data_IF_281065333824
#
_entry.id   IF_281065333824
#
_cell.length_a   1.000
_cell.length_b   1.000
_cell.length_c   1.000
_cell.angle_alpha   90.00
_cell.angle_beta   90.00
_cell.angle_gamma   90.00
#
_symmetry.space_group_name_H-M   'P 1'
#
loop_
_entity.id
_entity.type
_entity.pdbx_description
1 polymer ?
#
# COMPACT_ATOMS: atom_id res chain seq x y z
N UNK A 1 -26.94 16.59 4.95
CA UNK A 1 -26.02 16.86 3.71
C UNK A 1 -24.73 16.05 4.69
N UNK A 2 -24.22 15.17 3.49
CA UNK A 2 -23.10 14.44 3.91
C UNK A 2 -22.19 15.24 3.10
N UNK A 3 -20.94 15.20 3.76
CA UNK A 3 -19.87 15.95 3.22
C UNK A 3 -19.23 14.86 2.70
N UNK A 4 -18.43 14.89 1.32
CA UNK A 4 -17.39 13.91 1.26
C UNK A 4 -15.84 14.37 1.19
N UNK A 5 -15.37 13.45 1.70
CA UNK A 5 -13.52 14.40 2.14
C UNK A 5 -12.64 13.35 0.76
N UNK A 6 -11.20 13.89 0.45
CA UNK A 6 -10.99 13.42 -0.40
C UNK A 6 -10.00 11.92 -0.37
N UNK A 7 -10.35 11.79 0.85
CA UNK A 7 -9.76 10.22 1.47
C UNK A 7 -11.00 8.70 0.69
N UNK A 8 -12.13 9.26 1.22
CA UNK A 8 -13.47 8.79 0.13
C UNK A 8 -13.01 8.51 -1.27
N UNK A 9 -12.90 9.65 -1.75
CA UNK A 9 -12.80 8.93 -3.19
C UNK A 9 -11.18 8.32 -3.23
N UNK A 10 -10.10 7.86 -3.00
CA UNK A 10 -8.93 7.12 -2.88
C UNK A 10 -9.41 5.91 -2.58
N UNK A 11 -10.45 5.97 -0.88
CA UNK A 11 -10.59 4.60 -0.70
C UNK A 11 -11.80 4.01 -1.41
N UNK A 12 -12.68 4.67 -1.89
CA UNK A 12 -14.09 4.22 -3.18
C UNK A 12 -13.12 4.21 -4.11
N UNK A 13 -11.90 4.48 -4.71
CA UNK A 13 -11.58 3.76 -5.97
C UNK A 13 -11.09 2.02 -5.68
N UNK A 14 -10.25 2.08 -4.44
CA UNK A 14 -9.94 1.01 -4.45
C UNK A 14 -11.00 -0.25 -4.14
N UNK A 15 -12.06 0.22 -3.19
CA UNK A 15 -13.54 -0.18 -3.36
C UNK A 15 -14.06 -0.61 -4.85
N UNK A 16 -13.89 0.36 -5.48
CA UNK A 16 -14.87 -0.18 -6.82
C UNK A 16 -13.68 -0.94 -7.63
N UNK A 17 -12.48 -1.18 -7.35
CA UNK A 17 -11.76 -2.02 -8.19
C UNK A 17 -11.55 -3.45 -7.42
N UNK A 18 -11.57 -3.15 -6.49
CA UNK A 18 -12.06 -4.72 -5.80
C UNK A 18 -13.61 -5.28 -6.12
N UNK A 19 -14.76 -4.48 -6.19
CA UNK A 19 -15.92 -4.90 -6.26
C UNK A 19 -16.37 -5.46 -7.74
N UNK A 20 -15.43 -4.52 -8.48
CA UNK A 20 -15.31 -4.95 -10.48
C UNK A 20 -14.60 -6.05 -10.46
N UNK A 21 -13.52 -6.48 -9.52
CA UNK A 21 -12.64 -7.76 -9.59
C UNK A 21 -13.82 -9.13 -9.62
N UNK A 22 -15.18 -9.12 -8.83
CA UNK A 22 -15.87 -9.93 -8.15
C UNK A 22 -15.35 -10.10 -6.87
N UNK A 23 -14.85 -8.89 -5.93
CA UNK A 23 -14.30 -9.34 -4.78
C UNK A 23 -15.12 -8.94 -3.85
N UNK A 24 -15.79 -9.20 -2.40
CA UNK A 24 -16.68 -8.66 -1.35
C UNK A 24 -15.70 -7.99 -0.27
N UNK A 25 -15.51 -6.72 -0.42
CA UNK A 25 -14.69 -5.72 0.51
C UNK A 25 -15.90 -6.02 1.49
N UNK A 26 -15.11 -6.08 2.65
CA UNK A 26 -15.77 -5.46 4.40
C UNK A 26 -15.13 -4.56 5.06
N UNK A 27 -15.61 -3.17 5.64
CA UNK A 27 -14.75 -2.41 6.11
C UNK A 27 -14.81 -3.17 7.44
N UNK A 28 -13.29 -3.40 8.08
CA UNK A 28 -12.76 -4.07 8.79
C UNK A 28 -12.67 -3.18 10.46
N UNK A 29 -11.81 -1.75 9.78
CA UNK A 29 -11.68 -0.80 10.52
C UNK A 29 -11.43 0.47 10.33
N UNK A 30 -12.13 1.51 11.25
CA UNK A 30 -11.65 2.89 10.30
C UNK A 30 -11.31 3.77 11.75
N UNK A 31 -9.90 3.85 11.70
CA UNK A 31 -9.47 4.80 12.61
C UNK A 31 -9.68 6.45 12.55
N UNK A 32 -8.90 6.63 11.02
CA UNK A 32 -9.05 7.80 10.79
C UNK A 32 -8.59 8.12 8.89
N UNK A 33 -8.62 9.58 9.21
CA UNK A 33 -8.71 9.34 7.26
C UNK A 33 -7.45 8.90 6.69
N UNK A 34 -6.50 9.10 7.15
CA UNK A 34 -5.64 8.65 6.46
C UNK A 34 -4.73 6.95 6.24
N UNK A 35 -5.94 5.86 7.06
CA UNK A 35 -5.80 5.01 6.78
C UNK A 35 -7.26 3.90 6.61
N UNK A 36 -7.10 3.16 6.08
CA UNK A 36 -8.44 1.98 6.30
C UNK A 36 -8.10 0.44 5.77
N UNK A 37 -8.89 -0.38 7.18
CA UNK A 37 -8.32 -1.49 6.77
C UNK A 37 -9.63 -2.74 6.64
N UNK A 38 -9.87 -3.65 5.45
CA UNK A 38 -10.57 -4.06 5.05
C UNK A 38 -10.34 -5.47 5.10
N UNK A 39 -11.36 -6.10 5.50
CA UNK A 39 -11.19 -8.22 5.26
C UNK A 39 -12.31 -8.20 3.41
N UNK A 40 -11.36 -8.93 3.17
CA UNK A 40 -11.75 -9.21 1.44
C UNK A 40 -11.86 -10.82 1.67
N UNK A 41 -12.89 -11.43 1.26
CA UNK A 41 -12.63 -12.65 1.19
C UNK A 41 -13.20 -12.84 -0.43
N UNK A 42 -12.52 -14.21 -1.04
CA UNK A 42 -12.10 -14.27 -2.41
C UNK A 42 -12.90 -16.01 -2.29
N UNK A 43 -12.70 -16.32 -3.39
CA UNK A 43 -13.25 -18.17 -3.57
C UNK A 43 -12.19 -18.76 -3.13
N UNK A 44 -10.99 -18.39 -3.04
CA UNK A 44 -9.31 -18.79 -3.34
C UNK A 44 -9.00 -18.48 -2.03
N UNK A 45 -9.08 -17.37 -1.02
CA UNK A 45 -8.34 -17.20 0.57
C UNK A 45 -9.06 -15.79 0.78
N UNK A 46 -8.91 -15.94 2.01
CA UNK A 46 -9.41 -14.15 2.74
C UNK A 46 -7.81 -13.40 3.06
N UNK A 47 -8.42 -11.78 2.93
CA UNK A 47 -7.62 -11.14 3.13
C UNK A 47 -7.85 -10.31 4.04
N UNK A 48 -6.79 -9.62 4.71
CA UNK A 48 -6.66 -8.58 5.45
C UNK A 48 -5.77 -7.45 4.66
N UNK A 49 -6.60 -6.71 4.40
CA UNK A 49 -5.92 -5.13 3.37
C UNK A 49 -5.86 -4.02 4.10
N UNK A 50 -4.34 -4.05 4.45
CA UNK A 50 -3.80 -2.39 4.98
C UNK A 50 -3.99 -1.58 4.06
N UNK A 51 -4.54 -0.25 3.68
CA UNK A 51 -4.63 0.79 3.00
C UNK A 51 -4.63 1.95 3.21
N UNK A 52 -3.29 2.84 2.50
CA UNK A 52 -3.19 4.05 2.61
C UNK A 52 -3.01 4.53 1.15
N UNK A 53 -3.81 5.96 1.13
CA UNK A 53 -3.36 6.66 0.00
C UNK A 53 -2.30 8.11 0.44
N UNK A 54 -1.71 8.09 -0.91
CA UNK A 54 -0.89 9.32 -1.01
C UNK A 54 -1.30 9.98 -2.46
N UNK A 55 -1.04 11.85 -2.84
CA UNK A 55 -1.45 12.25 -3.62
C UNK A 55 0.16 13.20 -4.21
N UNK A 56 0.60 13.04 -3.33
CA UNK A 56 2.21 14.17 -3.59
C UNK A 56 2.49 13.17 -3.95
N UNK A 57 3.14 13.10 -4.95
CA UNK A 57 4.49 12.07 -5.57
C UNK A 57 5.51 13.04 -5.28
N UNK A 58 7.02 12.41 -5.33
CA UNK A 58 7.77 12.63 -5.54
C UNK A 58 8.30 12.82 -7.34
N UNK A 59 9.25 13.79 -7.69
CA UNK A 59 9.56 13.56 -10.02
C UNK A 59 8.73 14.05 -10.33
N UNK A 60 9.65 13.86 -11.48
CA UNK A 60 8.72 14.52 -12.83
C UNK A 60 8.42 13.81 -14.29
N UNK A 61 9.11 12.75 -14.09
CA UNK A 61 9.32 11.29 -14.59
C UNK A 61 8.95 10.15 -14.78
N UNK A 62 9.40 9.76 -13.58
CA UNK A 62 9.16 8.61 -12.61
C UNK A 62 8.17 9.03 -11.67
N UNK A 63 7.04 8.91 -11.21
CA UNK A 63 6.49 9.19 -10.05
C UNK A 63 7.12 8.27 -8.56
N UNK A 64 6.96 9.12 -7.32
CA UNK A 64 7.37 8.34 -6.24
C UNK A 64 6.88 8.84 -5.29
N UNK A 65 5.76 7.49 -4.93
CA UNK A 65 5.05 7.75 -3.57
C UNK A 65 5.59 7.42 -2.05
N UNK A 66 5.62 8.23 -0.86
CA UNK A 66 6.04 7.41 0.50
C UNK A 66 5.25 7.49 1.41
N UNK A 67 5.18 6.42 1.60
CA UNK A 67 3.72 5.81 2.97
C UNK A 67 4.72 6.08 4.36
N UNK A 68 4.60 6.85 4.85
CA UNK A 68 5.00 7.00 6.20
C UNK A 68 4.42 6.50 7.26
N UNK A 69 4.64 5.84 8.27
CA UNK A 69 4.17 4.86 9.75
C UNK A 69 4.55 5.28 10.58
N UNK A 70 3.72 5.64 11.34
CA UNK A 70 4.09 6.33 12.99
C UNK A 70 4.09 4.52 14.17
N UNK A 71 4.47 5.03 15.00
CA UNK A 71 5.04 3.56 15.95
C UNK A 71 3.89 2.36 16.11
N UNK A 72 2.69 3.82 16.63
CA UNK A 72 1.38 2.99 16.95
C UNK A 72 0.89 2.17 15.71
N UNK A 73 0.97 3.22 14.24
CA UNK A 73 0.47 2.27 12.96
C UNK A 73 1.40 0.88 12.93
N UNK A 74 2.76 0.40 12.87
CA UNK A 74 3.53 -0.14 13.10
C UNK A 74 2.99 -1.34 14.33
N UNK A 75 2.87 -1.16 15.51
CA UNK A 75 2.24 -1.91 16.75
C UNK A 75 0.91 -2.78 16.27
N UNK A 76 0.49 -1.81 15.80
CA UNK A 76 -1.61 -2.50 15.17
C UNK A 76 -0.97 -2.91 13.86
N UNK A 77 -0.34 -3.14 13.21
CA UNK A 77 0.23 -3.47 11.95
C UNK A 77 0.39 -5.09 12.37
N UNK A 78 1.67 -5.09 13.46
CA UNK A 78 1.89 -6.13 13.99
C UNK A 78 0.95 -7.08 14.44
N UNK A 79 0.21 -6.36 15.60
CA UNK A 79 -0.57 -7.18 16.45
C UNK A 79 -1.94 -8.36 15.46
N UNK A 80 -2.27 -7.41 14.44
CA UNK A 80 -3.21 -7.91 13.38
C UNK A 80 -2.90 -8.87 12.67
N UNK A 81 -1.48 -8.48 12.39
CA UNK A 81 -0.75 -10.17 11.53
C UNK A 81 -1.11 -10.86 11.88
N UNK A 82 -0.17 -11.23 13.53
CA UNK A 82 -0.44 -11.80 14.30
C UNK A 82 -1.52 -12.65 14.82
N UNK A 83 -2.70 -11.98 15.10
CA UNK A 83 -4.03 -12.22 15.21
C UNK A 83 -4.66 -13.39 14.17
N UNK A 84 -4.29 -12.77 12.81
CA UNK A 84 -4.64 -13.42 12.02
C UNK A 84 -3.96 -14.73 11.27
N UNK A 85 -2.63 -14.42 11.50
CA UNK A 85 -1.81 -15.32 10.70
C UNK A 85 -1.70 -16.44 9.84
N UNK A 86 -3.11 -17.45 10.53
CA UNK A 86 -3.76 -18.63 10.44
C UNK A 86 -4.76 -18.53 9.29
N UNK A 87 -5.31 -17.94 9.08
CA UNK A 87 -6.61 -17.83 8.59
C UNK A 87 -6.78 -16.75 7.36
N UNK A 88 -6.28 -15.77 7.58
CA UNK A 88 -6.13 -14.67 6.72
C UNK A 88 -4.95 -14.36 6.24
N UNK A 89 -4.31 -13.80 4.54
CA UNK A 89 -3.17 -13.57 4.25
C UNK A 89 -3.02 -11.86 4.46
N UNK A 90 -2.32 -11.39 5.15
CA UNK A 90 -2.03 -9.78 5.24
C UNK A 90 -1.60 -9.27 4.18
N UNK A 91 -1.99 -8.24 3.27
CA UNK A 91 -1.58 -7.63 2.57
C UNK A 91 -1.77 -5.76 2.64
N UNK A 92 -0.91 -5.35 1.84
CA UNK A 92 -0.85 -3.84 1.96
C UNK A 92 -1.36 -3.23 0.40
N UNK A 93 -2.53 -1.99 0.65
CA UNK A 93 -3.13 -1.32 -0.63
C UNK A 93 -2.55 -0.03 -0.41
N UNK A 94 -1.71 0.27 -1.42
CA UNK A 94 -1.04 1.69 -1.48
C UNK A 94 -1.40 2.28 -2.87
N UNK A 95 -2.62 3.17 -2.41
CA UNK A 95 -2.93 4.29 -3.81
C UNK A 95 -2.68 5.05 -3.52
N UNK A 96 -2.04 5.27 -5.08
CA UNK A 96 -0.87 6.09 -5.63
C UNK A 96 -1.65 7.36 -6.40
N UNK A 97 -2.34 8.25 -5.99
CA UNK A 97 -2.75 9.00 -6.35
C UNK A 97 -2.12 10.36 -6.75
N UNK A 98 -2.90 11.52 -7.43
CA UNK A 98 -2.30 12.93 -8.13
C UNK A 98 -2.71 14.13 -7.13
N UNK A 99 -2.66 15.03 -7.38
CA UNK A 99 -3.38 16.31 -6.99
C UNK A 99 -4.55 16.16 -7.84
N UNK A 100 -4.48 16.16 -8.84
CA UNK A 100 -6.12 16.31 -9.50
C UNK A 100 -6.43 14.22 -9.89
N UNK A 101 -7.54 14.36 -10.07
CA UNK A 101 -8.29 13.21 -10.03
C UNK A 101 -7.99 12.65 -11.82
N UNK A 102 -8.08 13.85 -12.98
CA UNK A 102 -7.56 13.90 -14.01
C UNK A 102 -6.19 13.56 -14.41
N UNK A 103 -4.99 13.66 -13.78
CA UNK A 103 -3.80 13.43 -13.66
C UNK A 103 -3.64 12.24 -14.57
N UNK A 104 -2.83 11.60 -14.88
CA UNK A 104 -2.23 10.22 -15.38
C UNK A 104 -1.83 9.50 -14.35
N UNK A 105 -1.31 8.35 -14.36
CA UNK A 105 -0.32 7.54 -13.73
C UNK A 105 -0.73 7.21 -12.33
N UNK A 106 -1.75 7.15 -11.89
CA UNK A 106 -2.26 6.95 -10.69
C UNK A 106 -2.77 5.36 -10.53
N UNK A 107 -1.95 4.69 -9.61
CA UNK A 107 -2.08 3.07 -9.19
C UNK A 107 -2.44 2.65 -7.66
N UNK A 108 -2.95 1.56 -8.04
CA UNK A 108 -2.87 1.04 -6.83
C UNK A 108 -1.85 -0.08 -6.62
N UNK A 109 -0.95 -0.11 -5.44
CA UNK A 109 0.37 -1.86 -5.43
C UNK A 109 -0.27 -2.25 -4.43
N UNK A 110 -0.65 -3.55 -4.61
CA UNK A 110 -0.21 -4.56 -3.49
C UNK A 110 0.81 -5.13 -3.14
N UNK A 111 1.46 -5.13 -1.83
CA UNK A 111 2.43 -5.15 -1.32
C UNK A 111 2.03 -6.63 -0.59
N UNK A 112 3.14 -7.99 -0.25
CA UNK A 112 2.69 -8.34 0.09
C UNK A 112 3.46 -8.28 1.92
N UNK A 113 3.13 -9.08 2.83
CA UNK A 113 4.19 -9.02 3.94
C UNK A 113 5.10 -9.23 3.80
N UNK A 114 5.72 -10.08 3.40
CA UNK A 114 6.94 -10.48 3.34
C UNK A 114 7.58 -9.00 2.46
N UNK A 115 7.51 -8.63 1.69
CA UNK A 115 7.93 -7.59 0.74
C UNK A 115 7.98 -6.14 1.77
N UNK A 116 6.66 -6.48 2.49
CA UNK A 116 6.85 -4.90 3.55
C UNK A 116 8.15 -5.09 4.49
N UNK A 117 7.97 -5.99 4.99
CA UNK A 117 9.10 -6.51 5.68
C UNK A 117 10.81 -6.39 5.52
N UNK A 118 10.56 -6.63 4.50
CA UNK A 118 11.59 -6.10 3.44
C UNK A 118 12.03 -4.41 3.25
N UNK A 119 10.82 -3.94 3.29
CA UNK A 119 11.12 -2.53 3.25
C UNK A 119 11.44 -1.27 4.27
N UNK A 120 10.30 -2.35 5.21
CA UNK A 120 9.68 -1.85 6.79
C UNK A 120 10.62 -2.68 7.65
N UNK A 121 11.23 -1.56 8.65
CA UNK A 121 12.04 -2.47 10.09
C UNK A 121 10.85 -2.45 10.92
N UNK A 122 9.87 -3.06 11.10
CA UNK A 122 8.74 -3.07 12.58
C UNK A 122 9.70 -3.26 13.60
N UNK A 123 10.85 -3.80 13.45
CA UNK A 123 11.22 -4.02 15.03
C UNK A 123 12.39 -2.95 15.28
N UNK A 124 12.49 -1.95 14.52
CA UNK A 124 13.39 -0.86 14.18
C UNK A 124 14.66 -1.01 14.84
N UNK A 125 15.46 -2.26 14.43
CA UNK A 125 16.87 -2.97 15.13
C UNK A 125 17.99 -1.68 14.18
N UNK A 126 17.19 -1.62 13.26
CA UNK A 126 18.47 -0.73 11.83
C UNK A 126 18.58 0.21 11.81
N UNK A 127 17.29 1.37 12.07
CA UNK A 127 16.63 2.51 11.36
C UNK A 127 16.23 3.40 12.07
N UNK A 128 17.09 4.37 12.96
CA UNK A 128 16.70 5.69 13.49
C UNK A 128 15.75 6.42 12.19
N UNK A 129 14.82 6.42 12.24
CA UNK A 129 13.99 7.23 11.55
C UNK A 129 12.33 7.02 11.47
N UNK A 130 11.59 7.16 11.25
CA UNK A 130 10.21 7.19 10.61
C UNK A 130 10.35 6.02 9.89
N UNK A 131 9.18 4.77 10.32
CA UNK A 131 9.21 3.53 9.46
C UNK A 131 8.44 4.38 7.96
N UNK A 132 8.90 3.46 6.89
CA UNK A 132 8.39 4.16 4.91
C UNK A 132 8.54 3.01 4.13
N UNK A 133 7.91 3.25 3.54
CA UNK A 133 7.32 2.22 2.11
C UNK A 133 7.49 3.35 0.87
N UNK A 134 8.12 2.92 0.10
CA UNK A 134 7.76 3.86 -1.27
C UNK A 134 7.46 2.81 -2.51
N UNK A 135 6.43 3.73 -3.03
CA UNK A 135 6.09 3.02 -4.61
C UNK A 135 6.66 3.49 -5.95
N UNK A 136 7.55 3.45 -6.11
CA UNK A 136 8.02 4.28 -7.69
C UNK A 136 7.20 3.48 -8.92
N UNK A 137 6.72 4.46 -9.39
CA UNK A 137 5.99 3.77 -10.68
C UNK A 137 6.82 4.93 -11.62
N UNK A 138 7.34 3.54 -13.05
CA UNK A 138 8.21 3.94 -13.98
C UNK A 138 7.85 3.89 -15.12
N UNK A 139 7.84 4.99 -15.86
CA UNK A 139 7.11 5.48 -17.44
C UNK A 139 7.62 4.42 -18.30
N UNK A 140 6.45 3.40 -19.03
CA UNK A 140 6.51 2.60 -19.71
C UNK A 140 6.60 1.08 -18.92
N UNK A 141 7.10 1.14 -17.74
CA UNK A 141 7.16 -0.19 -17.37
C UNK A 141 5.94 -0.70 -16.52
N UNK A 142 6.01 -2.25 -16.48
CA UNK A 142 5.20 -2.89 -16.18
C UNK A 142 4.98 -3.29 -14.94
N UNK A 143 6.10 -3.01 -14.29
CA UNK A 143 6.82 -3.01 -12.66
C UNK A 143 6.68 -1.77 -12.06
N UNK A 144 5.79 -1.68 -10.43
CA UNK A 144 6.25 -0.62 -9.52
C UNK A 144 7.42 -1.53 -8.87
N UNK A 145 8.31 -0.15 -8.15
CA UNK A 145 9.92 -0.51 -7.38
C UNK A 145 9.52 0.04 -6.29
N UNK A 146 9.46 -0.71 -5.27
CA UNK A 146 9.32 -0.63 -4.11
C UNK A 146 10.49 -0.94 -3.57
N UNK A 147 10.47 -0.17 -2.15
CA UNK A 147 11.61 -0.05 -1.05
C UNK A 147 11.21 0.66 -0.21
N UNK A 148 11.93 1.36 1.36
CA UNK A 148 11.32 1.66 2.15
C UNK A 148 12.58 2.47 3.14
N UNK A 149 12.44 2.43 4.64
CA UNK A 149 13.06 2.98 5.81
C UNK A 149 14.42 1.87 5.65
N UNK A 150 14.06 0.29 5.85
CA UNK A 150 14.86 -0.85 5.76
C UNK A 150 15.99 -0.74 4.48
N UNK A 151 15.51 -0.83 3.46
CA UNK A 151 16.06 -0.99 1.80
C UNK A 151 16.07 0.11 1.15
N UNK A 152 17.02 0.40 0.82
CA UNK A 152 17.45 1.91 0.59
C UNK A 152 17.22 0.96 -1.12
N UNK A 153 16.64 2.15 -1.96
CA UNK A 153 16.44 2.33 -3.78
C UNK A 153 17.97 1.85 -4.24
N UNK A 154 18.86 2.17 -3.74
CA UNK A 154 20.26 1.94 -4.66
C UNK A 154 21.51 1.31 -3.09
N UNK A 155 22.09 0.61 -4.25
CA UNK A 155 23.14 -0.68 -3.16
C UNK A 155 24.07 -0.32 -4.41
N UNK A 156 25.38 0.18 -3.99
CA UNK A 156 26.58 0.28 -4.31
C UNK A 156 26.44 0.68 -6.31
N UNK A 157 25.03 1.56 -6.04
CA UNK A 157 25.24 2.46 -7.49
C UNK A 157 24.13 1.48 -8.41
N UNK A 158 23.49 0.36 -8.35
CA UNK A 158 22.52 -0.27 -8.46
C UNK A 158 21.57 -0.36 -8.02
N UNK A 159 20.05 -0.65 -8.95
CA UNK A 159 18.91 -0.93 -8.47
C UNK A 159 18.56 -1.90 -7.58
N UNK A 160 18.37 -1.73 -6.50
CA UNK A 160 17.89 -2.30 -5.09
C UNK A 160 16.62 -2.88 -4.49
N UNK A 161 15.78 -2.11 -5.31
CA UNK A 161 14.16 -1.97 -5.38
C UNK A 161 13.93 -3.43 -5.43
N UNK A 162 12.69 -3.63 -4.93
CA UNK A 162 11.73 -4.80 -4.96
C UNK A 162 10.97 -4.73 -6.33
N UNK A 163 10.67 -5.55 -7.26
CA UNK A 163 9.97 -5.00 -8.71
C UNK A 163 8.65 -5.83 -8.64
N UNK A 164 7.43 -5.16 -8.26
CA UNK A 164 6.06 -6.07 -7.84
C UNK A 164 5.26 -5.58 -9.07
N UNK A 165 4.15 -6.55 -9.72
CA UNK A 165 3.43 -6.20 -11.23
C UNK A 165 2.04 -5.14 -10.98
N UNK A 166 2.02 -4.56 -11.80
CA UNK A 166 0.95 -3.53 -11.53
C UNK A 166 -0.72 -3.93 -11.60
N UNK A 167 -0.92 -5.43 -11.88
CA UNK A 167 -1.90 -6.25 -11.96
C UNK A 167 -2.19 -6.89 -11.09
N UNK A 168 -1.66 -6.41 -9.95
CA UNK A 168 -1.28 -7.56 -8.59
C UNK A 168 -2.70 -7.54 -8.09
N UNK A 169 -3.74 -6.70 -7.91
CA UNK A 169 -5.07 -6.58 -7.24
C UNK A 169 -5.89 -7.68 -8.39
N UNK A 170 -5.48 -7.75 -9.82
CA UNK A 170 -6.70 -8.64 -10.27
C UNK A 170 -6.44 -10.34 -10.34
N UNK A 171 -5.14 -10.47 -9.62
CA UNK A 171 -4.87 -11.64 -9.16
C UNK A 171 -5.17 -12.59 -7.70
N UNK A 172 -5.93 -11.17 -6.91
CA UNK A 172 -6.44 -11.94 -5.42
C UNK A 172 -7.65 -12.53 -5.72
#
# INVERSE_FOLDING_TARGET
MTTICKADYYYGALLSALVNGGLAPALFEKENDNRQIYEVTTNKASYIIYTKYNTTPSGSKDFTWSFSFSDNEIEEITKIHQENNKEKEFIFAFICGQKQLSDYNQVIAIVYWDEFLECVDIEKEQVRGTARLSVKAVKGSPWLRIYGSKRADRLDGKDNTIKIERNRLGNL
#
